data_IF_325658683138
#
_entry.id   IF_325658683138
#
_cell.length_a   1.000
_cell.length_b   1.000
_cell.length_c   1.000
_cell.angle_alpha   90.00
_cell.angle_beta   90.00
_cell.angle_gamma   90.00
#
_symmetry.space_group_name_H-M   'P 1'
#
loop_
_entity.id
_entity.type
_entity.pdbx_description
1 polymer ?
#
# COMPACT_ATOMS: atom_id res chain seq x y z
N UNK A 1 -8.42 0.26 22.57
CA UNK A 1 -8.73 0.09 21.19
C UNK A 1 -6.98 0.23 20.32
N UNK A 2 -6.62 -0.50 19.80
CA UNK A 2 -5.81 -0.32 19.35
C UNK A 2 -5.76 -0.13 17.55
N UNK A 3 -5.64 1.02 17.38
CA UNK A 3 -6.12 1.76 16.21
C UNK A 3 -5.42 0.95 15.03
N UNK A 4 -5.88 0.87 13.67
CA UNK A 4 -4.69 0.23 13.01
C UNK A 4 -4.65 1.72 12.10
N UNK A 5 -3.02 2.09 11.40
CA UNK A 5 -2.67 3.08 11.38
C UNK A 5 -2.21 2.20 9.44
N UNK A 6 -2.62 2.75 8.50
CA UNK A 6 -2.82 1.75 7.18
C UNK A 6 -1.41 3.05 6.41
N UNK A 7 -0.85 4.01 6.84
CA UNK A 7 0.53 4.03 6.56
C UNK A 7 1.87 3.33 6.93
N UNK A 8 1.36 3.34 8.47
CA UNK A 8 2.24 2.68 9.33
C UNK A 8 2.46 1.31 8.73
N UNK A 9 1.71 0.90 8.45
CA UNK A 9 1.80 -1.06 7.81
C UNK A 9 1.81 -1.05 6.59
N UNK A 10 1.57 0.25 5.45
CA UNK A 10 2.11 -0.22 4.36
C UNK A 10 3.59 0.34 4.51
N UNK A 11 4.15 1.26 4.95
CA UNK A 11 5.38 1.34 5.09
C UNK A 11 6.63 -0.03 5.78
N UNK A 12 5.82 -0.74 6.30
CA UNK A 12 6.39 -2.31 7.14
C UNK A 12 6.58 -3.13 5.88
N UNK A 13 5.36 -2.86 5.45
CA UNK A 13 4.87 -3.96 3.91
C UNK A 13 6.23 -3.78 2.90
N UNK A 14 5.89 -2.25 2.74
CA UNK A 14 7.28 -1.96 1.23
C UNK A 14 8.82 -2.15 2.06
N UNK A 15 8.80 -2.20 2.95
CA UNK A 15 10.50 -2.05 3.72
C UNK A 15 10.59 -3.89 3.66
N UNK A 16 9.63 -4.51 3.96
CA UNK A 16 9.97 -5.66 3.99
C UNK A 16 10.00 -6.45 2.49
N UNK A 17 9.53 -6.16 1.67
CA UNK A 17 9.60 -6.23 0.19
C UNK A 17 10.81 -6.20 -0.37
N UNK A 18 11.33 -4.38 -0.26
CA UNK A 18 12.47 -4.13 -0.82
C UNK A 18 13.50 -5.08 0.31
N UNK A 19 13.28 -5.19 1.34
CA UNK A 19 14.55 -6.16 2.07
C UNK A 19 14.24 -7.60 1.64
N UNK A 20 13.54 -7.98 1.36
CA UNK A 20 13.60 -9.63 0.87
C UNK A 20 14.41 -9.41 -0.73
N UNK A 21 13.71 -8.27 -2.01
CA UNK A 21 14.46 -8.04 -2.82
C UNK A 21 15.62 -7.54 -3.21
N UNK A 22 16.32 -6.74 -1.82
CA UNK A 22 18.04 -6.81 -1.85
C UNK A 22 18.57 -7.99 -1.25
N UNK A 23 18.06 -8.84 -0.74
CA UNK A 23 18.91 -9.97 0.27
C UNK A 23 18.66 -11.37 -1.44
N UNK A 24 17.37 -11.10 -2.14
CA UNK A 24 17.55 -12.06 -3.37
C UNK A 24 18.76 -11.33 -4.28
N UNK A 25 18.70 -9.98 -4.49
CA UNK A 25 19.86 -9.45 -5.26
C UNK A 25 18.88 -9.42 -7.02
N UNK A 26 17.68 -9.06 -6.62
CA UNK A 26 16.72 -8.60 -7.42
C UNK A 26 16.62 -7.42 -7.67
N UNK A 27 17.57 -6.74 -6.65
CA UNK A 27 16.81 -5.29 -6.82
C UNK A 27 18.25 -4.23 -6.54
N UNK A 28 18.53 -3.94 -7.13
CA UNK A 28 19.96 -2.93 -7.02
C UNK A 28 19.61 -1.09 -6.59
N UNK A 29 19.40 -0.86 -4.98
CA UNK A 29 19.45 0.19 -4.81
C UNK A 29 20.67 1.35 -4.37
N UNK A 30 21.63 1.29 -5.77
CA UNK A 30 23.21 1.77 -5.74
C UNK A 30 22.71 3.28 -6.53
N UNK A 31 23.43 4.29 -5.51
CA UNK A 31 23.45 5.32 -5.93
C UNK A 31 22.83 5.96 -7.23
N UNK A 32 21.76 5.66 -7.97
CA UNK A 32 20.83 6.13 -8.60
C UNK A 32 20.25 7.34 -8.37
N UNK A 33 21.09 8.45 -8.85
CA UNK A 33 21.05 9.82 -8.74
C UNK A 33 19.02 10.15 -9.57
N UNK A 34 18.02 9.56 -9.57
CA UNK A 34 17.24 9.83 -10.33
C UNK A 34 16.17 9.03 -9.04
N UNK A 35 15.88 9.39 -8.22
CA UNK A 35 14.96 9.18 -6.80
C UNK A 35 13.71 8.84 -7.19
N UNK A 36 13.01 9.26 -8.51
CA UNK A 36 12.04 9.30 -9.24
C UNK A 36 12.05 8.37 -9.55
N UNK A 37 12.75 7.94 -10.82
CA UNK A 37 12.88 6.30 -11.24
C UNK A 37 12.64 5.36 -10.65
N UNK A 38 14.26 5.32 -9.01
CA UNK A 38 13.45 4.33 -8.36
C UNK A 38 11.78 4.14 -7.95
N UNK A 39 10.96 5.37 -7.65
CA UNK A 39 10.22 5.38 -7.17
C UNK A 39 9.06 5.14 -7.81
N UNK A 40 8.72 5.19 -9.53
CA UNK A 40 7.88 4.36 -10.01
C UNK A 40 8.68 3.22 -10.37
N UNK A 41 9.65 2.67 -10.24
CA UNK A 41 9.73 1.44 -10.65
C UNK A 41 9.23 0.25 -9.93
N UNK A 42 9.21 1.08 -8.70
CA UNK A 42 8.53 0.31 -7.12
C UNK A 42 7.40 0.48 -6.99
N UNK A 43 7.06 1.60 -7.51
CA UNK A 43 5.25 1.60 -7.56
C UNK A 43 4.90 0.53 -8.64
N UNK A 44 5.24 0.37 -9.70
CA UNK A 44 4.74 -0.45 -10.88
C UNK A 44 4.93 -2.08 -10.09
N UNK A 45 5.82 -2.50 -9.06
CA UNK A 45 6.00 -3.77 -8.80
C UNK A 45 4.79 -4.04 -7.36
N UNK A 46 5.10 -2.78 -6.63
CA UNK A 46 3.90 -3.31 -5.42
C UNK A 46 2.56 -2.69 -5.99
N UNK A 47 2.50 -2.06 -6.49
CA UNK A 47 0.46 -1.89 -6.93
C UNK A 47 0.03 -3.35 -6.72
N UNK A 48 0.51 -4.46 -7.57
CA UNK A 48 -0.15 -5.69 -7.95
C UNK A 48 0.20 -6.78 -6.88
N UNK A 49 1.44 -6.09 -5.97
CA UNK A 49 2.12 -7.43 -5.00
C UNK A 49 0.70 -7.44 -4.02
N UNK A 50 0.07 -8.44 -3.86
CA UNK A 50 -0.34 -9.39 -2.87
C UNK A 50 -0.27 -9.02 -1.30
N UNK A 51 0.93 -9.04 -1.04
CA UNK A 51 1.34 -8.93 0.27
C UNK A 51 2.04 -7.30 0.65
N UNK A 52 1.36 -6.30 -0.09
CA UNK A 52 1.67 -4.98 0.31
C UNK A 52 0.34 -4.07 -0.06
N UNK A 53 -0.41 -4.68 -1.20
CA UNK A 53 -1.77 -4.03 -1.98
C UNK A 53 -2.85 -4.85 -1.38
N UNK A 54 -2.69 -6.17 -1.89
CA UNK A 54 -4.16 -7.33 -2.14
C UNK A 54 -4.58 -6.78 -3.28
N UNK A 55 -4.16 -5.73 -4.40
CA UNK A 55 -4.84 -5.77 -5.64
C UNK A 55 -4.73 -6.80 -6.58
N UNK A 56 -4.10 -7.20 -6.79
CA UNK A 56 -3.89 -8.74 -7.77
C UNK A 56 -4.76 -9.78 -7.55
N UNK A 57 -5.19 -9.95 -6.18
CA UNK A 57 -6.13 -10.87 -5.69
C UNK A 57 -7.66 -10.50 -5.24
N UNK A 58 -7.60 -9.30 -5.05
CA UNK A 58 -9.01 -7.99 -4.65
C UNK A 58 -8.78 -8.54 -3.28
N UNK A 59 -7.50 -9.23 -2.46
CA UNK A 59 -7.70 -8.94 -1.03
C UNK A 59 -6.28 -8.82 0.03
N UNK A 60 -6.00 -7.82 0.51
CA UNK A 60 -4.96 -8.01 1.10
C UNK A 60 -4.62 -8.76 2.72
N UNK A 61 -6.19 -8.73 3.51
CA UNK A 61 -6.20 -9.31 4.30
C UNK A 61 -6.81 -10.73 4.67
N UNK A 62 -7.57 -11.03 3.00
CA UNK A 62 -8.15 -12.44 2.98
C UNK A 62 -9.36 -12.67 3.76
N UNK A 63 -9.96 -11.52 4.39
CA UNK A 63 -10.84 -11.67 5.40
C UNK A 63 -11.74 -10.30 5.70
N UNK A 64 -12.71 -10.43 4.97
CA UNK A 64 -13.70 -9.27 5.05
C UNK A 64 -13.84 -8.48 6.27
N UNK A 65 -13.91 -9.43 7.67
CA UNK A 65 -14.07 -8.88 9.20
C UNK A 65 -12.98 -8.12 9.17
N UNK A 66 -11.66 -8.53 9.08
CA UNK A 66 -10.57 -7.73 9.36
C UNK A 66 -10.55 -6.66 8.81
N UNK A 67 -10.58 -6.49 7.11
CA UNK A 67 -10.89 -5.19 6.42
C UNK A 67 -11.95 -4.44 7.20
N UNK A 68 -13.05 -4.59 7.73
CA UNK A 68 -14.02 -3.61 8.11
C UNK A 68 -13.12 -3.21 9.61
N UNK A 69 -12.67 -4.24 10.42
CA UNK A 69 -11.67 -3.63 11.70
C UNK A 69 -10.86 -2.50 11.39
N UNK A 70 -9.79 -2.79 9.93
CA UNK A 70 -8.83 -1.62 10.19
C UNK A 70 -9.63 -0.64 9.84
N UNK A 71 -11.19 -0.47 9.09
CA UNK A 71 -11.63 0.91 8.26
C UNK A 71 -12.50 1.38 9.71
N UNK A 72 -12.72 0.75 10.63
CA UNK A 72 -13.42 1.33 11.91
C UNK A 72 -12.96 2.71 12.12
N UNK A 73 -11.85 3.02 11.74
CA UNK A 73 -10.97 4.63 12.41
C UNK A 73 -10.66 5.19 11.19
N UNK A 74 -10.80 4.54 10.14
CA UNK A 74 -9.91 5.00 8.46
C UNK A 74 -10.95 5.91 7.26
N UNK A 75 -12.05 6.31 8.07
CA UNK A 75 -13.10 6.43 7.03
C UNK A 75 -13.16 8.00 6.09
N UNK A 76 -12.05 8.65 6.62
CA UNK A 76 -11.74 10.36 6.08
C UNK A 76 -10.96 9.83 5.09
N UNK A 77 -9.69 8.68 5.44
CA UNK A 77 -8.40 8.51 4.74
C UNK A 77 -9.31 7.87 3.39
N UNK A 78 -10.57 7.11 3.71
CA UNK A 78 -11.21 6.47 2.64
C UNK A 78 -11.76 7.14 1.71
N UNK A 79 -12.30 8.18 2.37
CA UNK A 79 -13.11 9.20 1.29
C UNK A 79 -12.16 10.09 0.45
N UNK A 80 -10.66 10.25 1.33
CA UNK A 80 -9.81 10.62 0.46
C UNK A 80 -8.99 9.82 -1.09
N UNK A 81 -8.94 8.29 -0.46
CA UNK A 81 -8.48 8.05 -1.18
C UNK A 81 -9.78 7.57 -2.39
N UNK A 82 -10.60 7.38 -2.39
CA UNK A 82 -11.90 7.32 -3.62
C UNK A 82 -11.86 8.59 -4.48
N UNK A 83 -11.88 9.44 -3.53
CA UNK A 83 -11.35 10.89 -4.34
C UNK A 83 -10.73 10.99 -5.36
N UNK A 84 -9.59 10.54 -5.10
CA UNK A 84 -8.51 10.54 -5.88
C UNK A 84 -7.97 9.74 -6.95
N UNK A 85 -8.52 8.22 -6.81
CA UNK A 85 -8.18 7.32 -7.38
C UNK A 85 -9.24 6.86 -7.92
N UNK A 86 -10.46 7.01 -7.83
CA UNK A 86 -11.95 6.32 -8.43
C UNK A 86 -12.94 7.10 -7.97
N UNK A 87 -13.41 8.39 -8.18
CA UNK A 87 -14.98 9.16 -7.00
C UNK A 87 -16.19 7.73 -7.77
N UNK A 88 -15.98 7.53 -8.55
CA UNK A 88 -17.17 6.15 -8.88
C UNK A 88 -17.09 5.34 -7.95
N UNK A 89 -16.42 4.74 -6.97
CA UNK A 89 -15.85 4.05 -6.35
C UNK A 89 -17.09 3.28 -5.42
N UNK A 90 -18.35 2.67 -5.43
CA UNK A 90 -19.42 1.95 -4.58
C UNK A 90 -18.56 1.42 -3.99
N UNK A 91 -18.30 2.05 -2.25
CA UNK A 91 -18.28 0.79 -1.08
C UNK A 91 -18.92 -0.20 -1.07
N UNK A 92 -20.55 -0.10 -1.06
CA UNK A 92 -21.05 -1.00 -0.26
C UNK A 92 -21.35 -1.92 -1.03
N UNK A 93 -21.36 -1.81 -2.47
CA UNK A 93 -21.26 -2.95 -3.89
C UNK A 93 -20.06 -3.64 -3.61
N UNK A 94 -18.50 -2.99 -3.44
CA UNK A 94 -17.52 -3.80 -3.32
C UNK A 94 -16.84 -4.04 -2.35
N UNK A 95 -17.22 -3.28 -0.93
CA UNK A 95 -17.76 -4.06 0.23
C UNK A 95 -16.10 -4.10 1.13
N UNK A 96 -15.61 -4.23 2.27
CA UNK A 96 -14.52 -3.82 3.05
C UNK A 96 -13.27 -3.87 2.41
N UNK A 97 -12.98 -5.17 1.54
CA UNK A 97 -11.70 -5.69 1.61
C UNK A 97 -11.20 -4.83 0.19
N UNK A 98 -12.22 -4.09 -0.75
CA UNK A 98 -11.94 -3.05 -1.48
C UNK A 98 -11.47 -1.86 -1.40
N UNK A 99 -12.69 -1.42 -0.45
CA UNK A 99 -11.91 -0.46 0.25
C UNK A 99 -10.71 -0.27 1.26
N UNK A 100 -10.22 -1.34 1.43
CA UNK A 100 -8.77 -1.66 1.99
C UNK A 100 -7.95 -1.45 0.97
N UNK A 101 -8.03 -1.84 -0.58
CA UNK A 101 -6.92 -2.02 -0.77
C UNK A 101 -6.82 -0.40 -1.66
N UNK A 102 -8.21 0.13 -1.94
CA UNK A 102 -8.03 1.68 -2.37
C UNK A 102 -6.96 2.38 -1.73
N UNK A 103 -6.98 2.42 -0.34
CA UNK A 103 -6.73 2.94 0.76
C UNK A 103 -4.95 2.78 0.85
N UNK A 104 -4.72 1.46 0.36
CA UNK A 104 -3.06 0.94 0.67
C UNK A 104 -2.79 1.68 -1.02
N UNK A 105 -3.39 1.40 -2.11
CA UNK A 105 -2.95 2.40 -3.05
C UNK A 105 -2.64 3.39 -3.46
N UNK A 106 -3.52 4.39 -2.33
CA UNK A 106 -3.57 5.50 -2.38
C UNK A 106 -2.40 6.15 -1.35
N UNK A 107 -2.11 5.32 -0.61
CA UNK A 107 -0.82 5.74 0.49
C UNK A 107 0.63 4.84 -0.07
N UNK A 108 0.57 4.54 -0.80
CA UNK A 108 1.57 3.58 -1.82
C UNK A 108 2.91 4.46 -1.83
N UNK A 109 2.27 5.11 -2.84
CA UNK A 109 3.54 6.47 -3.18
C UNK A 109 4.44 7.05 -2.05
N UNK A 110 3.51 7.01 -0.99
CA UNK A 110 4.01 8.04 -0.01
C UNK A 110 4.71 6.93 1.24
N UNK A 111 4.55 5.79 0.88
CA UNK A 111 4.86 4.84 2.17
C UNK A 111 6.17 4.49 1.70
N UNK A 112 6.27 4.09 -0.37
CA UNK A 112 7.93 4.02 -0.88
C UNK A 112 8.76 5.18 -0.82
N UNK A 113 8.38 6.54 -0.24
CA UNK A 113 9.21 7.15 -0.07
C UNK A 113 9.62 7.36 1.35
N UNK A 114 8.97 7.09 2.25
CA UNK A 114 9.15 6.49 3.78
C UNK A 114 9.91 5.43 3.86
N UNK A 115 9.55 4.16 3.56
CA UNK A 115 10.95 3.41 3.51
C UNK A 115 11.95 3.61 2.72
N UNK A 116 11.97 3.74 1.45
CA UNK A 116 13.20 4.59 0.80
C UNK A 116 14.43 5.63 1.85
N UNK A 117 13.47 6.26 2.24
CA UNK A 117 14.43 7.23 3.56
C UNK A 117 14.99 6.43 4.88
N UNK A 118 14.15 5.56 5.07
CA UNK A 118 14.69 4.74 6.36
C UNK A 118 15.36 3.86 6.13
N UNK A 119 15.79 3.60 4.97
CA UNK A 119 16.64 2.15 4.24
C UNK A 119 17.86 2.52 3.86
N UNK A 120 17.77 4.29 3.70
CA UNK A 120 19.17 4.73 3.12
C UNK A 120 20.06 5.02 3.85
#
# INVERSE_FOLDING_TARGET
MVYYNYLDEEVKDVMAYIKEELDTKSITLTNQTDTDAIQNNLYEQLVDDDSVTGNASGSYTMSTVKAEEYLVTNWELLSEAINALDPEFNMLKQGAEACDIIIRIYLLPEAINIALQKLS
#
